data_IF_404873933589
#
_entry.id   IF_404873933589
#
_cell.length_a   1.000
_cell.length_b   1.000
_cell.length_c   1.000
_cell.angle_alpha   90.00
_cell.angle_beta   90.00
_cell.angle_gamma   90.00
#
_symmetry.space_group_name_H-M   'P 1'
#
loop_
_entity.id
_entity.type
_entity.pdbx_description
1 polymer ?
#
# COMPACT_ATOMS: atom_id res chain seq x y z
N UNK A 1 13.17 12.12 16.71
CA UNK A 1 13.51 11.86 15.29
C UNK A 1 12.39 11.03 15.17
N UNK A 2 11.35 10.51 14.10
CA UNK A 2 10.32 10.63 14.05
C UNK A 2 10.97 8.61 13.58
N UNK A 3 9.66 7.98 13.93
CA UNK A 3 10.10 6.69 13.85
C UNK A 3 9.65 5.65 12.25
N UNK A 4 11.00 5.32 11.75
CA UNK A 4 10.91 4.82 10.61
C UNK A 4 9.53 3.35 10.53
N UNK A 5 8.36 3.65 9.88
CA UNK A 5 7.19 2.52 9.58
C UNK A 5 8.06 1.40 8.79
N UNK A 6 8.64 2.00 7.80
CA UNK A 6 8.84 0.54 6.72
C UNK A 6 10.32 0.67 6.04
N UNK A 7 10.87 0.40 7.06
CA UNK A 7 13.07 0.36 6.61
C UNK A 7 12.84 -0.57 5.38
N UNK A 8 13.78 -0.31 4.78
CA UNK A 8 13.78 -0.89 3.71
C UNK A 8 15.58 -1.92 3.80
N UNK A 9 15.43 -3.36 4.32
CA UNK A 9 16.58 -4.12 4.04
C UNK A 9 17.02 -5.12 3.27
N UNK A 10 18.53 -5.15 2.86
CA UNK A 10 19.55 -4.38 3.06
C UNK A 10 19.32 -3.13 2.99
N UNK A 11 20.64 -2.13 3.50
CA UNK A 11 20.45 -0.27 3.37
C UNK A 11 21.86 -0.20 2.83
N UNK A 12 22.88 -1.60 2.09
CA UNK A 12 23.87 -1.14 2.17
C UNK A 12 24.33 -2.46 1.00
N UNK A 13 23.58 -2.20 -0.23
CA UNK A 13 23.76 -3.12 -1.04
C UNK A 13 25.07 -3.75 -1.75
N UNK A 14 25.85 -2.51 -1.78
CA UNK A 14 26.88 -2.69 -2.16
C UNK A 14 28.46 -3.12 -1.54
N UNK A 15 28.14 -2.24 -0.42
CA UNK A 15 29.24 -2.13 0.51
C UNK A 15 30.28 -3.34 1.97
N UNK A 16 29.48 -4.91 1.09
CA UNK A 16 30.16 -5.46 1.99
C UNK A 16 31.69 -6.13 1.71
N UNK A 17 32.93 -6.07 2.56
CA UNK A 17 33.96 -6.34 2.81
C UNK A 17 34.13 -8.20 1.91
N UNK A 18 34.63 -8.10 1.41
CA UNK A 18 34.80 -9.35 0.73
C UNK A 18 35.71 -10.12 2.01
N UNK A 19 35.69 -11.35 2.20
CA UNK A 19 36.32 -12.54 3.33
C UNK A 19 38.28 -12.60 2.31
N UNK A 20 38.72 -12.51 3.81
CA UNK A 20 40.37 -12.49 3.16
C UNK A 20 40.52 -13.95 2.08
N UNK A 21 40.02 -14.48 1.81
CA UNK A 21 39.94 -15.73 1.53
C UNK A 21 39.93 -15.46 -0.01
N UNK A 22 38.89 -14.61 -0.21
CA UNK A 22 39.05 -14.15 -1.98
C UNK A 22 40.02 -13.58 -2.47
N UNK A 23 40.81 -13.72 -3.26
CA UNK A 23 42.21 -13.78 -3.30
C UNK A 23 42.17 -13.29 -4.99
N UNK A 24 41.25 -14.04 -5.95
CA UNK A 24 40.99 -13.73 -7.56
C UNK A 24 39.28 -13.58 -7.55
N UNK A 25 39.01 -12.94 -8.31
CA UNK A 25 37.50 -12.98 -8.95
C UNK A 25 36.91 -11.79 -7.74
N UNK A 26 37.60 -10.77 -7.39
CA UNK A 26 37.03 -10.39 -6.45
C UNK A 26 35.85 -9.07 -7.21
N UNK A 27 35.73 -8.55 -8.24
CA UNK A 27 34.72 -8.11 -8.97
C UNK A 27 33.88 -9.17 -9.27
N UNK A 28 33.28 -10.65 -9.69
CA UNK A 28 32.53 -11.18 -9.74
C UNK A 28 32.40 -11.60 -8.13
N UNK A 29 32.33 -11.67 -7.33
CA UNK A 29 31.89 -11.80 -5.67
C UNK A 29 31.48 -10.74 -5.26
N UNK A 30 32.00 -9.26 -5.57
CA UNK A 30 31.09 -7.38 -5.15
C UNK A 30 29.97 -8.11 -6.09
N UNK A 31 29.82 -7.96 -7.44
CA UNK A 31 28.79 -8.09 -8.30
C UNK A 31 27.54 -9.16 -7.89
N UNK A 32 27.86 -10.35 -7.58
CA UNK A 32 26.84 -11.31 -7.42
C UNK A 32 26.58 -11.28 -6.14
N UNK A 33 27.43 -10.50 -5.05
CA UNK A 33 26.94 -10.24 -3.59
C UNK A 33 25.79 -9.01 -3.46
N UNK A 34 26.30 -8.04 -4.37
CA UNK A 34 25.57 -6.59 -4.58
C UNK A 34 23.91 -7.41 -5.36
N UNK A 35 24.10 -8.08 -6.25
CA UNK A 35 22.70 -8.46 -7.07
C UNK A 35 21.88 -9.29 -6.09
N UNK A 36 22.60 -9.96 -4.85
CA UNK A 36 21.88 -10.52 -4.01
C UNK A 36 21.23 -9.84 -3.09
N UNK A 37 21.63 -8.97 -2.95
CA UNK A 37 21.72 -8.07 -2.19
C UNK A 37 19.82 -7.03 -2.44
N UNK A 38 20.75 -7.06 -3.80
CA UNK A 38 19.47 -5.64 -4.64
C UNK A 38 18.12 -7.09 -4.75
N UNK A 39 18.06 -8.27 -4.71
CA UNK A 39 17.05 -9.11 -4.87
C UNK A 39 16.61 -9.12 -3.36
N UNK A 40 16.96 -9.21 -2.47
CA UNK A 40 16.51 -9.05 -0.98
C UNK A 40 16.04 -7.47 -0.58
N UNK A 41 16.81 -6.65 -0.95
CA UNK A 41 16.44 -5.41 -1.22
C UNK A 41 15.01 -5.01 -1.49
N UNK A 42 14.50 -5.67 -3.13
CA UNK A 42 13.07 -5.57 -3.71
C UNK A 42 12.18 -6.33 -2.89
N UNK A 43 12.87 -7.46 -2.26
CA UNK A 43 11.98 -8.34 -1.74
C UNK A 43 10.95 -7.88 -0.39
N UNK A 44 12.23 -7.20 -0.03
CA UNK A 44 11.59 -5.98 1.47
C UNK A 44 10.74 -5.04 0.59
N UNK A 45 11.08 -4.49 -0.32
CA UNK A 45 9.96 -3.12 -0.72
C UNK A 45 8.91 -3.84 -1.49
N UNK A 46 8.51 -5.08 -1.74
CA UNK A 46 7.50 -5.78 -2.36
C UNK A 46 6.55 -5.90 -1.01
N UNK A 47 7.02 -6.21 -0.02
CA UNK A 47 6.16 -6.45 1.23
C UNK A 47 5.65 -5.62 1.50
N UNK A 48 6.44 -4.17 1.97
CA UNK A 48 5.93 -3.07 2.45
C UNK A 48 5.11 -2.55 1.45
N UNK A 49 5.17 -2.74 -0.43
CA UNK A 49 4.33 -2.21 -0.78
C UNK A 49 2.85 -2.83 -1.10
N UNK A 50 2.70 -4.58 -0.99
CA UNK A 50 1.67 -5.34 -0.20
C UNK A 50 0.73 -5.10 0.80
N UNK A 51 1.60 -4.49 1.53
CA UNK A 51 0.93 -4.30 3.07
C UNK A 51 0.25 -2.66 2.59
N UNK A 52 0.60 -1.55 2.57
CA UNK A 52 0.09 -0.52 1.73
C UNK A 52 -1.23 -0.33 0.98
N UNK A 53 -1.03 -1.46 -0.04
CA UNK A 53 -1.94 -1.56 -1.34
C UNK A 53 -2.86 -2.30 -0.34
N UNK A 54 -2.73 -3.39 0.15
CA UNK A 54 -3.87 -4.19 1.11
C UNK A 54 -4.68 -3.21 2.25
N UNK A 55 -4.02 -1.94 3.10
CA UNK A 55 -4.60 -1.12 3.54
C UNK A 55 -5.63 -0.34 3.07
N UNK A 56 -5.06 0.00 1.49
CA UNK A 56 -5.15 1.30 1.19
C UNK A 56 -6.84 0.18 0.67
N UNK A 57 -6.66 -0.99 -0.31
CA UNK A 57 -7.71 -1.79 -0.28
C UNK A 57 -8.94 -2.07 0.80
N UNK A 58 -8.57 -2.10 1.82
CA UNK A 58 -9.45 -2.64 3.06
C UNK A 58 -10.05 -0.80 3.29
N UNK A 59 -9.61 0.11 3.26
CA UNK A 59 -10.01 1.62 3.25
C UNK A 59 -10.92 1.68 2.26
N UNK A 60 -10.50 1.37 0.79
CA UNK A 60 -11.68 1.69 -0.36
C UNK A 60 -12.67 0.66 -0.03
N UNK A 61 -12.83 -0.63 0.18
CA UNK A 61 -13.99 -1.07 0.42
C UNK A 61 -14.89 -0.74 1.71
N UNK A 62 -13.96 -0.22 2.76
CA UNK A 62 -15.13 0.39 4.26
C UNK A 62 -15.84 1.87 3.38
N UNK A 63 -14.99 2.61 2.02
CA UNK A 63 -15.84 4.21 1.87
C UNK A 63 -16.94 3.60 0.39
N UNK A 64 -16.56 2.40 -0.16
CA UNK A 64 -17.74 2.12 -0.62
C UNK A 64 -18.96 1.58 -0.03
N UNK A 65 -18.98 0.80 1.49
CA UNK A 65 -20.28 0.99 1.95
C UNK A 65 -20.81 1.88 2.81
N UNK A 66 -19.79 2.86 3.13
CA UNK A 66 -19.95 3.81 3.72
C UNK A 66 -20.96 4.92 2.10
N UNK A 67 -20.46 4.93 1.03
CA UNK A 67 -21.28 5.50 -0.28
C UNK A 67 -22.48 4.93 -0.06
N UNK A 68 -22.63 3.33 -0.37
CA UNK A 68 -23.69 2.54 -0.61
C UNK A 68 -24.85 3.46 0.38
N UNK A 69 -24.19 3.41 1.85
CA UNK A 69 -25.49 3.63 2.64
C UNK A 69 -25.56 4.82 2.70
N UNK A 70 -25.12 5.91 2.35
CA UNK A 70 -25.54 7.47 1.71
C UNK A 70 -25.95 7.23 0.60
N UNK A 71 -25.78 6.90 -0.30
CA UNK A 71 -26.88 6.69 -1.58
C UNK A 71 -28.17 6.11 -1.39
N UNK A 72 -28.40 5.42 -0.51
CA UNK A 72 -29.64 4.72 0.12
C UNK A 72 -30.16 5.77 0.68
N UNK A 73 -29.43 6.47 1.72
CA UNK A 73 -30.30 7.92 2.49
C UNK A 73 -30.87 8.34 1.57
N UNK A 74 -29.89 9.33 0.64
CA UNK A 74 -30.40 10.35 -0.25
C UNK A 74 -31.47 9.83 -1.20
N UNK A 75 -31.82 8.27 -1.44
CA UNK A 75 -32.97 7.90 -2.05
C UNK A 75 -34.19 7.97 -1.54
N UNK A 76 -34.20 7.34 -0.18
CA UNK A 76 -34.85 7.34 0.62
C UNK A 76 -35.28 8.80 0.71
N UNK A 77 -34.78 9.96 0.78
CA UNK A 77 -35.02 10.78 1.33
C UNK A 77 -36.01 11.90 0.10
N UNK A 78 -35.23 11.72 -1.26
CA UNK A 78 -35.33 11.98 -2.34
C UNK A 78 -36.99 11.80 -2.45
N UNK A 79 -37.49 10.45 -2.02
CA UNK A 79 -38.85 9.26 -2.03
C UNK A 79 -39.77 10.29 -1.09
N UNK A 80 -39.35 10.88 -0.10
CA UNK A 80 -40.31 11.39 1.00
C UNK A 80 -40.22 13.02 0.38
N UNK A 81 -39.22 13.74 0.06
CA UNK A 81 -39.66 15.20 -0.99
C UNK A 81 -40.67 14.80 -1.60
N UNK A 82 -40.64 13.76 -2.76
CA UNK A 82 -41.66 13.51 -3.66
C UNK A 82 -42.96 13.54 -2.89
N UNK A 83 -42.96 12.55 -1.93
CA UNK A 83 -44.31 12.15 -1.29
C UNK A 83 -44.89 13.21 -0.95
N UNK A 84 -44.09 14.30 -0.04
CA UNK A 84 -44.37 15.37 0.34
C UNK A 84 -45.20 16.19 -0.43
N UNK A 85 -44.36 17.06 -1.86
CA UNK A 85 -44.44 17.47 -2.70
C UNK A 85 -46.06 17.19 -3.22
N UNK A 86 -46.51 15.63 -3.33
CA UNK A 86 -47.82 15.44 -4.12
C UNK A 86 -48.42 15.58 -3.01
N UNK A 87 -48.40 15.29 -1.67
CA UNK A 87 -49.52 15.50 -0.85
C UNK A 87 -49.78 17.04 -0.35
N UNK A 88 -49.03 17.85 -0.51
CA UNK A 88 -49.24 19.89 -0.81
C UNK A 88 -50.10 19.72 -2.11
N UNK A 89 -50.30 19.47 -3.19
CA UNK A 89 -50.92 19.94 -4.09
C UNK A 89 -52.01 19.18 -4.34
N UNK A 90 -52.57 18.75 -3.33
CA UNK A 90 -53.83 17.92 -2.87
C UNK A 90 -54.69 18.52 -1.95
N UNK A 91 -54.33 18.75 -0.91
CA UNK A 91 -54.81 19.79 0.22
C UNK A 91 -55.27 21.19 -0.11
#
# INVERSE_FOLDING_TARGET
MPLIKRAISPVNVSQRRLPASIQHDELECVSNGTLANLVRQLSSLSRHAEHIFGEIYHESIKLDHKTNTIAQRIERLAHKVTQLDCSHQQG
#
